data_IF_287518317509
#
_entry.id   IF_287518317509
#
_cell.length_a   1.000
_cell.length_b   1.000
_cell.length_c   1.000
_cell.angle_alpha   90.00
_cell.angle_beta   90.00
_cell.angle_gamma   90.00
#
_symmetry.space_group_name_H-M   'P 1'
#
loop_
_entity.id
_entity.type
_entity.pdbx_description
1 polymer ?
#
# COMPACT_ATOMS: atom_id res chain seq x y z
N UNK A 1 7.48 44.30 -45.02
CA UNK A 1 6.33 45.02 -43.91
C UNK A 1 4.95 43.31 -44.03
N UNK A 2 5.54 42.82 -42.53
CA UNK A 2 4.52 41.76 -42.68
C UNK A 2 3.08 42.46 -42.48
N UNK A 3 1.83 42.00 -43.11
CA UNK A 3 0.65 42.33 -42.51
C UNK A 3 0.33 41.18 -41.14
N UNK A 4 -0.14 42.14 -39.97
CA UNK A 4 -0.34 41.73 -39.00
C UNK A 4 -1.99 40.90 -39.26
N UNK A 5 -1.99 39.64 -38.85
CA UNK A 5 -3.36 38.97 -39.18
C UNK A 5 -4.52 39.77 -38.22
N UNK A 6 -5.67 39.99 -39.34
CA UNK A 6 -6.60 41.18 -38.46
C UNK A 6 -7.34 39.63 -37.59
N UNK A 7 -7.37 40.20 -36.28
CA UNK A 7 -8.63 39.04 -35.28
C UNK A 7 -9.79 38.99 -36.20
N UNK A 8 -9.92 37.77 -36.33
CA UNK A 8 -11.46 37.09 -37.09
C UNK A 8 -12.75 37.74 -36.26
N UNK A 9 -12.89 39.21 -36.09
CA UNK A 9 -14.00 39.31 -35.07
C UNK A 9 -15.16 38.71 -35.42
N UNK A 10 -15.35 37.24 -34.66
CA UNK A 10 -16.66 36.56 -34.86
C UNK A 10 -18.18 37.61 -34.64
N UNK A 11 -18.57 37.04 -35.49
CA UNK A 11 -20.25 37.02 -35.30
C UNK A 11 -21.09 37.18 -34.00
N UNK A 12 -21.28 37.96 -33.47
CA UNK A 12 -21.74 37.83 -31.62
C UNK A 12 -22.77 36.69 -31.48
N UNK A 13 -23.93 36.53 -32.70
CA UNK A 13 -24.58 35.42 -32.45
C UNK A 13 -24.17 33.56 -32.81
N UNK A 14 -22.83 33.75 -33.33
CA UNK A 14 -21.80 32.71 -33.44
C UNK A 14 -21.83 32.53 -32.16
N UNK A 15 -20.79 33.56 -31.53
CA UNK A 15 -20.29 33.38 -29.95
C UNK A 15 -21.80 32.51 -29.04
N UNK A 16 -22.31 33.42 -29.15
CA UNK A 16 -23.57 32.90 -28.07
C UNK A 16 -23.89 31.36 -28.60
N UNK A 17 -24.23 31.48 -29.65
CA UNK A 17 -24.48 29.29 -30.33
C UNK A 17 -23.27 28.65 -29.63
N UNK A 18 -22.02 28.81 -29.70
CA UNK A 18 -20.98 28.15 -28.93
C UNK A 18 -21.03 28.04 -27.93
N UNK A 19 -21.00 29.82 -27.17
CA UNK A 19 -21.29 29.22 -25.51
C UNK A 19 -22.61 28.62 -25.13
N UNK A 20 -23.62 28.17 -25.68
CA UNK A 20 -24.53 27.74 -25.31
C UNK A 20 -24.37 26.11 -25.76
N UNK A 21 -23.84 25.89 -26.40
CA UNK A 21 -23.44 24.22 -26.76
C UNK A 21 -22.00 23.61 -25.73
N UNK A 22 -21.26 24.79 -25.44
CA UNK A 22 -20.27 24.48 -24.47
C UNK A 22 -20.95 23.96 -23.30
N UNK A 23 -22.04 24.60 -22.65
CA UNK A 23 -22.83 24.67 -21.51
C UNK A 23 -23.71 23.28 -21.67
N UNK A 24 -24.45 22.90 -22.79
CA UNK A 24 -24.89 21.32 -23.19
C UNK A 24 -23.54 20.32 -22.84
N UNK A 25 -22.77 20.10 -23.42
CA UNK A 25 -21.68 19.84 -22.93
C UNK A 25 -21.53 19.47 -21.41
N UNK A 26 -20.62 20.99 -20.84
CA UNK A 26 -20.53 20.68 -19.71
C UNK A 26 -21.78 19.51 -18.88
N UNK A 27 -22.94 19.91 -18.80
CA UNK A 27 -23.72 19.44 -18.02
C UNK A 27 -24.41 17.89 -18.53
N UNK A 28 -24.02 17.72 -19.94
CA UNK A 28 -24.19 16.18 -20.81
C UNK A 28 -22.45 15.44 -19.67
N UNK A 29 -21.30 15.98 -19.45
CA UNK A 29 -20.11 15.70 -18.82
C UNK A 29 -20.58 15.53 -17.34
N UNK A 30 -21.22 16.43 -16.96
CA UNK A 30 -21.57 16.28 -15.27
C UNK A 30 -22.78 14.90 -15.18
N UNK A 31 -23.59 14.99 -15.77
CA UNK A 31 -24.57 13.53 -15.81
C UNK A 31 -23.66 12.50 -16.08
N UNK A 32 -22.98 11.93 -16.96
CA UNK A 32 -21.93 10.99 -17.48
C UNK A 32 -21.11 10.84 -16.31
N UNK A 33 -21.48 11.70 -15.74
CA UNK A 33 -19.91 11.51 -14.93
C UNK A 33 -20.74 10.86 -13.48
N UNK A 34 -21.50 11.93 -12.75
CA UNK A 34 -22.62 10.90 -11.56
C UNK A 34 -22.77 9.58 -11.94
N UNK A 35 -23.21 9.32 -13.31
CA UNK A 35 -24.19 8.15 -13.51
C UNK A 35 -22.72 6.75 -13.65
N UNK A 36 -21.60 6.72 -14.29
CA UNK A 36 -20.14 6.06 -14.36
C UNK A 36 -19.26 5.94 -13.21
N UNK A 37 -19.55 7.43 -12.18
CA UNK A 37 -18.83 7.48 -11.07
C UNK A 37 -19.17 7.87 -9.63
N UNK A 38 -20.23 7.99 -9.56
CA UNK A 38 -21.02 8.36 -8.28
C UNK A 38 -20.77 7.68 -7.05
N UNK A 39 -20.99 6.04 -7.57
CA UNK A 39 -20.64 5.02 -6.52
C UNK A 39 -19.29 4.50 -6.12
N UNK A 40 -18.30 5.64 -6.10
CA UNK A 40 -17.28 5.92 -5.95
C UNK A 40 -17.05 6.24 -4.62
N UNK A 41 -17.94 7.80 -4.67
CA UNK A 41 -18.04 8.24 -3.27
C UNK A 41 -18.56 7.66 -2.16
N UNK A 42 -19.67 6.26 -2.80
CA UNK A 42 -20.43 5.63 -1.62
C UNK A 42 -19.25 4.82 -1.03
N UNK A 43 -18.41 3.93 -2.00
CA UNK A 43 -17.31 3.31 -2.04
C UNK A 43 -15.97 3.81 -0.99
N UNK A 44 -15.92 5.54 -1.21
CA UNK A 44 -14.91 5.95 -0.24
C UNK A 44 -15.78 6.21 1.31
N UNK A 45 -16.90 6.17 1.38
CA UNK A 45 -17.56 6.18 2.46
C UNK A 45 -17.72 4.74 3.34
N UNK A 46 -18.53 3.75 3.03
CA UNK A 46 -18.04 2.74 3.14
C UNK A 46 -16.74 2.33 4.06
N UNK A 47 -15.60 2.08 3.02
CA UNK A 47 -14.17 1.87 3.13
C UNK A 47 -13.34 2.88 4.04
N UNK A 48 -14.14 3.92 4.52
CA UNK A 48 -13.73 5.07 5.60
C UNK A 48 -13.79 4.60 6.88
N UNK A 49 -15.60 4.51 7.08
CA UNK A 49 -15.81 3.41 8.42
C UNK A 49 -15.80 2.66 8.85
N UNK A 50 -15.17 1.30 7.73
CA UNK A 50 -14.72 0.14 8.23
C UNK A 50 -13.25 0.57 8.50
N UNK A 51 -12.13 1.18 8.25
CA UNK A 51 -11.21 1.68 8.50
C UNK A 51 -11.32 2.15 9.82
N UNK A 52 -12.24 3.29 9.98
CA UNK A 52 -12.32 3.68 11.37
C UNK A 52 -13.51 2.42 12.85
N UNK A 53 -13.53 1.45 12.26
CA UNK A 53 -14.26 0.64 12.73
C UNK A 53 -13.16 -0.33 13.09
N UNK A 54 -12.30 -0.57 12.11
CA UNK A 54 -10.56 -1.01 12.42
C UNK A 54 -9.86 -0.50 13.87
N UNK A 55 -9.87 0.90 13.52
CA UNK A 55 -9.27 1.91 14.38
C UNK A 55 -9.71 1.23 16.07
N UNK A 56 -10.75 1.54 16.07
CA UNK A 56 -11.79 1.39 17.35
C UNK A 56 -11.31 0.11 18.25
N UNK A 57 -11.56 -0.82 17.22
CA UNK A 57 -11.19 -2.27 17.50
C UNK A 57 -9.66 -2.72 17.77
N UNK A 58 -8.52 -1.96 17.33
CA UNK A 58 -7.23 -1.54 17.51
C UNK A 58 -6.66 -1.01 19.00
N UNK A 59 -7.74 -0.25 18.97
CA UNK A 59 -7.59 0.47 20.15
C UNK A 59 -7.91 -0.17 21.48
N UNK A 60 -9.51 -0.62 21.33
CA UNK A 60 -9.72 -1.31 22.85
C UNK A 60 -8.88 -2.59 22.41
N UNK A 61 -8.45 -3.39 21.88
CA UNK A 61 -7.77 -4.27 22.18
C UNK A 61 -5.84 -4.08 22.56
N UNK A 62 -5.53 -2.97 22.41
CA UNK A 62 -4.66 -2.06 22.89
C UNK A 62 -4.22 -1.94 24.53
N UNK A 63 -5.84 -1.26 25.09
CA UNK A 63 -5.98 -0.56 25.88
C UNK A 63 -5.80 -1.92 27.01
N UNK A 64 -5.67 -3.28 26.64
CA UNK A 64 -5.36 -4.18 27.86
C UNK A 64 -4.83 -5.12 27.46
N UNK A 65 -3.31 -4.43 26.86
CA UNK A 65 -1.92 -4.94 26.99
C UNK A 65 -1.24 -3.79 28.31
N UNK A 66 -1.81 -3.81 29.44
CA UNK A 66 -1.10 -3.27 30.72
C UNK A 66 0.18 -4.29 30.25
N UNK A 67 1.28 -3.79 29.91
CA UNK A 67 2.53 -4.04 30.84
C UNK A 67 2.49 -4.73 31.80
N UNK A 68 2.03 -5.64 32.09
CA UNK A 68 2.23 -6.21 33.76
C UNK A 68 4.30 -6.31 33.67
N UNK A 69 4.67 -4.70 34.96
CA UNK A 69 6.03 -4.19 35.19
C UNK A 69 6.02 -5.59 36.07
N UNK A 70 6.72 -6.72 35.20
CA UNK A 70 7.27 -7.58 35.49
C UNK A 70 9.26 -6.69 35.55
N UNK A 71 9.28 -6.24 36.92
CA UNK A 71 10.48 -5.93 37.70
C UNK A 71 11.17 -7.01 37.08
N UNK A 72 11.77 -6.47 36.18
CA UNK A 72 13.19 -6.84 35.42
C UNK A 72 14.31 -7.33 36.52
N UNK A 73 14.33 -8.26 36.83
CA UNK A 73 15.46 -8.82 38.28
C UNK A 73 17.07 -8.86 36.85
N UNK A 74 17.48 -7.38 36.84
CA UNK A 74 18.85 -7.37 36.07
C UNK A 74 19.75 -8.18 36.47
N UNK A 75 20.07 -9.12 35.65
CA UNK A 75 21.48 -10.05 36.00
C UNK A 75 22.24 -9.12 36.61
N UNK A 76 23.06 -9.79 37.89
CA UNK A 76 24.40 -8.58 38.22
C UNK A 76 25.40 -8.65 36.75
N UNK A 77 26.01 -7.67 36.88
CA UNK A 77 26.96 -6.91 36.14
C UNK A 77 28.08 -8.08 36.23
N UNK A 78 28.35 -8.75 35.13
CA UNK A 78 29.57 -9.34 35.51
C UNK A 78 31.08 -8.81 35.37
N UNK A 79 31.59 -9.09 36.49
CA UNK A 79 32.86 -8.49 36.86
C UNK A 79 34.42 -9.06 35.80
N UNK A 80 34.84 -8.19 35.22
CA UNK A 80 35.65 -8.25 34.31
C UNK A 80 36.67 -8.07 34.97
N UNK A 81 38.24 -8.85 34.28
CA UNK A 81 39.59 -8.69 35.04
C UNK A 81 40.20 -7.44 34.57
N UNK A 82 39.52 -6.38 33.61
CA UNK A 82 39.93 -5.16 33.63
C UNK A 82 39.18 -4.22 33.81
N UNK A 83 38.38 -4.00 34.96
CA UNK A 83 37.82 -2.72 35.76
C UNK A 83 36.41 -1.95 34.38
N UNK A 84 37.23 -2.57 32.88
CA UNK A 84 35.87 -1.58 32.30
C UNK A 84 34.40 -1.73 31.85
N UNK A 85 33.70 -1.00 31.99
CA UNK A 85 32.41 -1.35 31.96
C UNK A 85 32.08 -0.66 31.26
N UNK A 86 31.69 -0.71 30.12
CA UNK A 86 31.08 -0.46 28.49
C UNK A 86 30.70 -1.53 27.83
N UNK A 87 29.42 -0.92 26.68
CA UNK A 87 29.44 -1.32 25.90
C UNK A 87 30.45 -1.59 24.78
N UNK A 88 31.11 -2.73 25.16
CA UNK A 88 31.78 -3.07 23.89
C UNK A 88 31.35 -3.33 23.01
N UNK A 89 31.34 -2.40 22.25
CA UNK A 89 30.77 -2.93 20.86
C UNK A 89 31.45 -3.87 19.93
N UNK A 90 31.98 -5.41 20.70
CA UNK A 90 32.34 -6.47 20.18
C UNK A 90 31.29 -6.33 18.31
N UNK A 91 31.32 -5.96 17.57
CA UNK A 91 30.78 -6.35 16.61
C UNK A 91 30.96 -7.70 16.62
N UNK A 92 29.72 -8.42 16.72
CA UNK A 92 30.17 -10.32 16.19
C UNK A 92 30.23 -10.13 14.83
N UNK A 93 31.63 -10.54 14.26
CA UNK A 93 31.67 -10.52 13.31
C UNK A 93 30.77 -11.11 12.79
N UNK A 94 30.13 -10.88 11.93
CA UNK A 94 28.65 -11.35 11.43
C UNK A 94 29.37 -11.63 9.74
N UNK A 95 29.61 -12.55 9.45
CA UNK A 95 29.93 -13.01 8.46
C UNK A 95 28.30 -13.17 7.71
N UNK A 96 28.02 -11.88 6.85
CA UNK A 96 26.98 -11.87 5.95
C UNK A 96 27.34 -13.02 5.25
N UNK A 97 26.45 -14.37 5.14
CA UNK A 97 25.93 -14.94 4.77
C UNK A 97 25.83 -14.61 2.95
N UNK A 98 26.43 -14.54 1.72
CA UNK A 98 25.98 -13.66 0.61
C UNK A 98 25.19 -15.12 0.12
N UNK A 99 23.57 -14.23 0.40
CA UNK A 99 22.61 -15.36 -0.35
C UNK A 99 22.99 -14.58 -1.64
N UNK A 100 23.33 -15.88 -2.48
CA UNK A 100 22.99 -15.47 -3.60
C UNK A 100 22.20 -15.10 -4.90
N UNK A 101 22.31 -14.13 -5.35
CA UNK A 101 20.77 -13.88 -6.32
C UNK A 101 20.08 -15.30 -6.83
N UNK A 102 18.47 -15.90 -6.41
CA UNK A 102 17.75 -16.44 -7.46
C UNK A 102 18.33 -17.71 -7.75
N UNK A 103 17.27 -18.69 -6.82
CA UNK A 103 17.29 -19.94 -6.99
C UNK A 103 17.01 -20.30 -8.81
N UNK A 104 17.62 -20.71 -9.19
CA UNK A 104 17.86 -20.58 -10.71
C UNK A 104 16.81 -22.52 -11.11
N UNK A 105 16.80 -22.96 -10.17
CA UNK A 105 15.81 -24.33 -10.26
C UNK A 105 14.79 -23.97 -9.41
N UNK A 106 13.40 -23.78 -9.91
CA UNK A 106 12.07 -23.71 -9.31
C UNK A 106 11.85 -25.99 -8.42
N UNK A 107 11.64 -25.45 -7.38
CA UNK A 107 11.40 -26.38 -6.62
C UNK A 107 10.41 -27.46 -7.25
N UNK A 108 10.79 -28.29 -7.84
CA UNK A 108 10.32 -29.37 -8.90
C UNK A 108 9.40 -30.38 -7.60
N UNK A 109 7.90 -29.95 -7.29
CA UNK A 109 6.97 -30.43 -6.84
C UNK A 109 7.32 -32.45 -6.76
N UNK A 110 6.96 -32.90 -5.35
CA UNK A 110 7.59 -34.25 -4.79
C UNK A 110 6.33 -34.82 -5.72
N UNK A 111 6.77 -36.20 -6.40
CA UNK A 111 5.49 -36.63 -6.72
C UNK A 111 4.01 -37.45 -5.78
N UNK A 112 2.94 -36.82 -6.09
CA UNK A 112 1.87 -37.57 -5.37
C UNK A 112 1.83 -38.94 -5.09
N UNK A 113 1.35 -40.23 -4.15
CA UNK A 113 0.92 -41.23 -4.08
C UNK A 113 0.47 -41.44 -5.24
N UNK A 114 -0.27 -40.76 -5.98
CA UNK A 114 -1.41 -41.18 -6.72
C UNK A 114 -0.75 -41.00 -8.12
N UNK A 115 0.33 -40.65 -8.07
CA UNK A 115 1.64 -40.64 -9.40
C UNK A 115 2.23 -41.72 -10.03
N UNK A 116 2.06 -43.00 -9.11
CA UNK A 116 2.99 -44.32 -9.01
C UNK A 116 1.94 -44.74 -9.78
N UNK A 117 2.73 -45.06 -10.62
CA UNK A 117 2.33 -46.00 -11.47
C UNK A 117 1.42 -47.81 -11.20
N UNK A 118 2.44 -48.10 -10.07
CA UNK A 118 2.00 -49.28 -9.21
C UNK A 118 0.51 -48.55 -8.37
N UNK A 119 0.22 -47.66 -7.89
CA UNK A 119 -0.50 -47.48 -7.22
C UNK A 119 -2.72 -48.04 -7.42
N UNK A 120 -2.57 -48.40 -8.55
CA UNK A 120 -3.72 -48.95 -8.97
C UNK A 120 -3.40 -50.44 -9.07
N UNK A 121 -2.42 -50.79 -9.00
CA UNK A 121 -2.36 -52.41 -8.98
C UNK A 121 -2.70 -53.17 -7.41
N UNK A 122 -3.41 -53.16 -7.12
CA UNK A 122 -3.85 -54.03 -6.12
C UNK A 122 -5.43 -53.99 -6.07
#
# INVERSE_FOLDING_TARGET
MAKEPKASKFDPNTEAFQMRAQWKKVDNCRALWFERWSWLLDERKQTLAEADAIRREAASTLAQVKETETTKALKPVPVTTTGLIGWLATKPECKLEIYTSWLSKIPVRLPDAWDNKDYVSK
#
